data_IF_188925995291
#
_entry.id   IF_188925995291
#
_cell.length_a   1.000
_cell.length_b   1.000
_cell.length_c   1.000
_cell.angle_alpha   90.00
_cell.angle_beta   90.00
_cell.angle_gamma   90.00
#
_symmetry.space_group_name_H-M   'P 1'
#
loop_
_entity.id
_entity.type
_entity.pdbx_description
1 polymer ?
#
# COMPACT_ATOMS: atom_id res chain seq x y z
N UNK A 1 11.27 -6.14 0.59
CA UNK A 1 9.76 -4.77 0.07
C UNK A 1 9.49 -3.34 0.74
N UNK A 2 8.60 -3.03 -0.01
CA UNK A 2 7.70 -1.56 0.33
C UNK A 2 7.98 -1.47 2.10
N UNK A 3 8.41 -0.51 3.03
CA UNK A 3 8.29 0.09 4.30
C UNK A 3 8.48 2.00 4.30
N UNK A 4 8.46 1.96 5.40
CA UNK A 4 8.27 3.19 5.65
C UNK A 4 9.66 4.14 4.95
N UNK A 5 10.74 3.57 4.43
CA UNK A 5 12.44 3.73 4.19
C UNK A 5 11.91 4.42 2.52
N UNK A 6 11.12 3.35 1.79
CA UNK A 6 10.74 3.72 0.55
C UNK A 6 9.78 3.95 -0.19
N UNK A 7 8.88 3.89 0.49
CA UNK A 7 7.26 4.12 0.40
C UNK A 7 7.34 5.11 -0.17
N UNK A 8 7.30 6.47 0.10
CA UNK A 8 7.59 7.28 -0.27
C UNK A 8 8.01 7.48 -2.15
N UNK A 9 9.46 7.53 -2.51
CA UNK A 9 10.01 6.90 -3.31
C UNK A 9 9.29 6.00 -4.34
N UNK A 10 8.79 5.06 -3.70
CA UNK A 10 7.74 4.56 -5.10
C UNK A 10 6.64 4.87 -5.20
N UNK A 11 5.59 5.30 -4.14
CA UNK A 11 4.09 6.22 -4.28
C UNK A 11 4.51 7.08 -4.61
N UNK A 12 4.97 8.28 -4.65
CA UNK A 12 5.18 9.44 -5.22
C UNK A 12 6.03 9.23 -6.57
N UNK A 13 7.21 8.89 -7.07
CA UNK A 13 8.18 8.72 -7.53
C UNK A 13 8.31 7.48 -8.46
N UNK A 14 7.81 6.69 -8.54
CA UNK A 14 7.28 5.49 -9.30
C UNK A 14 9.14 4.70 -9.37
N UNK A 15 9.72 5.09 -8.14
CA UNK A 15 11.13 4.43 -8.04
C UNK A 15 11.43 2.88 -6.72
N UNK A 16 11.28 1.70 -7.01
CA UNK A 16 11.45 1.21 -6.04
C UNK A 16 12.78 0.94 -5.35
N UNK A 17 13.53 1.53 -3.99
CA UNK A 17 14.27 1.31 -3.59
C UNK A 17 14.52 0.64 -2.73
N UNK A 18 15.17 -0.59 -3.03
CA UNK A 18 15.36 -2.25 -2.48
C UNK A 18 15.52 -1.54 -0.26
N UNK A 19 15.29 -2.62 0.30
CA UNK A 19 14.82 -2.08 2.04
C UNK A 19 16.30 -1.50 2.57
N UNK A 20 17.16 -2.60 1.79
CA UNK A 20 18.85 -2.59 3.25
C UNK A 20 19.35 -1.09 2.27
N UNK A 21 18.71 -0.65 1.15
CA UNK A 21 19.63 0.32 0.43
C UNK A 21 18.91 1.30 0.84
N UNK A 22 17.45 2.05 1.20
CA UNK A 22 16.72 2.37 1.73
C UNK A 22 16.88 3.03 3.32
N UNK A 23 17.31 2.51 4.08
CA UNK A 23 17.35 2.08 5.17
C UNK A 23 19.22 2.76 5.20
N UNK A 24 20.34 2.02 4.96
CA UNK A 24 21.74 2.66 4.75
C UNK A 24 21.31 4.48 4.36
N UNK A 25 20.95 4.23 3.49
CA UNK A 25 20.70 6.22 3.08
C UNK A 25 20.18 6.77 4.15
N UNK A 26 19.07 6.06 4.76
CA UNK A 26 18.86 7.24 6.06
C UNK A 26 19.75 7.36 7.20
N UNK A 27 20.76 6.50 7.26
CA UNK A 27 22.05 7.01 8.02
C UNK A 27 21.93 6.89 9.31
N UNK A 28 21.09 6.20 9.80
CA UNK A 28 21.00 5.88 11.44
C UNK A 28 19.56 6.93 12.15
N UNK A 29 18.91 7.76 10.94
CA UNK A 29 18.13 8.52 11.63
C UNK A 29 16.46 7.82 11.48
N UNK A 30 15.81 7.18 12.82
CA UNK A 30 14.56 6.81 13.35
C UNK A 30 13.62 7.00 12.08
N UNK A 31 13.06 5.53 11.97
CA UNK A 31 11.96 5.35 11.12
C UNK A 31 10.76 6.38 11.10
N UNK A 32 10.68 6.37 10.38
CA UNK A 32 9.18 7.71 9.97
C UNK A 32 7.73 6.43 10.92
N UNK A 33 7.18 7.33 11.64
CA UNK A 33 6.01 6.88 12.06
C UNK A 33 4.91 6.93 10.83
N UNK A 34 4.97 8.60 10.16
CA UNK A 34 4.29 8.90 8.91
C UNK A 34 4.71 9.39 8.19
N UNK A 35 4.40 8.80 6.78
CA UNK A 35 4.97 10.04 5.67
C UNK A 35 3.71 10.66 4.93
N UNK A 36 3.88 11.80 4.66
CA UNK A 36 3.01 12.26 3.99
C UNK A 36 3.85 12.47 2.35
N UNK A 37 3.05 12.54 0.90
CA UNK A 37 3.25 12.78 -0.52
C UNK A 37 2.22 13.10 -1.26
N UNK A 38 2.42 13.60 -2.08
CA UNK A 38 1.26 14.17 -3.35
C UNK A 38 1.26 13.33 -4.67
N UNK A 39 0.42 12.53 -4.72
CA UNK A 39 0.17 11.62 -5.63
C UNK A 39 -0.25 12.72 -7.10
N UNK A 40 0.64 13.22 -7.68
CA UNK A 40 0.31 13.62 -9.49
C UNK A 40 -0.08 12.73 -10.47
N UNK A 41 0.33 11.44 -10.32
CA UNK A 41 -0.10 10.38 -11.22
C UNK A 41 -1.68 9.77 -11.45
N UNK A 42 -2.35 10.45 -12.28
CA UNK A 42 -3.74 10.16 -13.09
C UNK A 42 -4.12 11.47 -12.20
N UNK A 43 -3.80 12.50 -11.86
CA UNK A 43 -3.97 13.82 -11.17
C UNK A 43 -3.83 15.16 -11.47
N UNK A 44 -4.95 15.70 -11.62
CA UNK A 44 -4.34 17.64 -12.07
C UNK A 44 -3.85 18.22 -10.90
N UNK A 45 -3.57 19.20 -11.12
CA UNK A 45 -2.75 19.76 -10.80
C UNK A 45 -3.72 20.37 -9.58
N UNK A 46 -3.42 20.42 -8.21
CA UNK A 46 -2.04 20.42 -7.47
C UNK A 46 -1.62 18.41 -7.39
N UNK A 47 -2.19 17.77 -7.58
CA UNK A 47 -2.34 16.32 -7.16
C UNK A 47 -3.60 16.44 -5.90
N UNK A 48 -3.28 15.11 -5.48
CA UNK A 48 -3.56 14.82 -4.46
C UNK A 48 -3.10 14.37 -2.79
N UNK A 49 -3.37 14.45 -2.16
CA UNK A 49 -2.25 14.21 -0.66
C UNK A 49 -2.43 12.98 0.03
N UNK A 50 -1.45 12.17 0.11
CA UNK A 50 -1.62 10.77 1.06
C UNK A 50 -1.24 10.98 2.22
N UNK A 51 -1.13 9.92 3.02
CA UNK A 51 -0.80 9.85 4.12
C UNK A 51 -0.26 8.00 4.45
N UNK A 52 1.00 7.74 4.44
CA UNK A 52 1.48 6.45 4.72
C UNK A 52 1.69 6.08 5.95
N UNK A 53 1.23 4.89 7.07
CA UNK A 53 1.71 4.37 8.43
C UNK A 53 1.64 3.06 8.42
N UNK A 54 3.25 2.75 9.27
CA UNK A 54 3.46 1.51 9.55
C UNK A 54 2.20 0.59 10.77
N UNK A 55 1.12 1.64 11.70
CA UNK A 55 0.52 1.08 12.20
C UNK A 55 -0.99 1.82 11.74
N UNK A 56 -1.61 0.52 12.26
CA UNK A 56 -3.01 1.15 11.97
C UNK A 56 -3.67 1.94 13.05
N UNK A 57 -4.61 2.69 12.67
CA UNK A 57 -5.47 3.35 13.57
C UNK A 57 -6.28 2.71 14.79
N UNK A 58 -6.35 3.22 15.60
CA UNK A 58 -6.40 2.51 17.29
C UNK A 58 -8.26 1.71 16.64
N UNK A 59 -8.46 0.88 17.82
CA UNK A 59 -9.75 0.28 17.27
C UNK A 59 -11.24 0.70 17.37
N UNK A 60 -11.71 1.35 16.66
CA UNK A 60 -13.21 1.86 16.70
C UNK A 60 -12.74 3.75 16.60
N UNK A 61 -11.41 3.87 16.11
CA UNK A 61 -11.18 5.12 15.70
C UNK A 61 -12.27 5.67 14.46
N UNK A 62 -12.23 6.68 14.08
CA UNK A 62 -12.99 7.29 12.95
C UNK A 62 -11.93 7.77 12.03
N UNK A 63 -10.60 8.02 12.24
CA UNK A 63 -9.50 7.60 11.36
C UNK A 63 -9.57 6.22 10.19
N UNK A 64 -10.30 5.36 10.86
CA UNK A 64 -10.69 4.29 10.01
C UNK A 64 -11.51 4.59 8.44
N UNK A 65 -12.08 5.46 8.53
CA UNK A 65 -12.57 6.02 7.58
C UNK A 65 -11.86 6.50 6.51
N UNK A 66 -10.68 6.95 6.49
CA UNK A 66 -9.70 7.91 5.62
C UNK A 66 -8.87 6.27 5.68
N UNK A 67 -8.71 5.39 5.53
CA UNK A 67 -7.72 4.24 5.44
C UNK A 67 -8.59 3.34 4.12
N UNK A 68 -7.77 3.87 2.71
CA UNK A 68 -8.29 3.60 1.57
C UNK A 68 -7.54 2.39 1.20
N UNK A 69 -6.22 2.37 1.20
CA UNK A 69 -5.28 1.22 1.15
C UNK A 69 -4.35 0.77 2.12
N UNK A 70 -4.30 -0.70 1.72
CA UNK A 70 -2.90 -1.73 2.54
C UNK A 70 -2.24 -2.20 1.56
N UNK A 71 -0.98 -2.29 1.77
CA UNK A 71 0.49 -2.89 1.41
C UNK A 71 0.50 -3.82 2.67
N UNK A 72 -0.01 -5.22 1.69
CA UNK A 72 0.01 -6.62 2.65
C UNK A 72 1.29 -7.53 2.70
N UNK A 73 1.66 -7.86 3.90
CA UNK A 73 3.11 -8.35 3.79
C UNK A 73 2.76 -10.35 3.56
N UNK A 74 1.59 -10.66 3.50
CA UNK A 74 1.08 -12.27 3.29
C UNK A 74 1.15 -12.72 4.77
N UNK A 75 1.41 -11.90 5.73
CA UNK A 75 1.02 -12.70 6.95
C UNK A 75 -0.61 -12.12 7.84
N UNK A 76 -1.15 -13.45 8.07
CA UNK A 76 -2.55 -12.88 8.88
C UNK A 76 -2.52 -12.02 10.12
N UNK A 77 -1.47 -12.00 10.99
CA UNK A 77 -0.88 -11.15 12.00
C UNK A 77 -1.04 -9.82 11.49
N UNK A 78 -1.04 -9.30 10.58
CA UNK A 78 -0.84 -8.22 10.04
C UNK A 78 -1.75 -7.37 10.40
N UNK A 79 -3.21 -7.70 10.51
CA UNK A 79 -4.78 -7.84 10.46
C UNK A 79 -5.01 -7.66 12.03
N UNK A 80 -4.21 -7.76 13.03
CA UNK A 80 -4.70 -8.97 14.11
C UNK A 80 -5.44 -7.45 15.06
N UNK A 81 -5.29 -5.89 15.09
CA UNK A 81 -5.76 -4.93 15.42
C UNK A 81 -6.78 -4.05 14.50
N UNK A 82 -6.74 -4.58 13.51
CA UNK A 82 -7.73 -3.78 12.81
C UNK A 82 -9.46 -4.51 13.35
N UNK A 83 -10.62 -3.44 12.86
CA UNK A 83 -11.53 -3.35 13.67
C UNK A 83 -12.47 -4.29 12.93
N UNK A 84 -12.05 -4.56 11.64
CA UNK A 84 -13.12 -5.47 10.76
C UNK A 84 -13.30 -6.82 11.29
N UNK A 85 -14.97 -7.26 10.86
CA UNK A 85 -14.90 -8.75 11.18
C UNK A 85 -14.17 -9.61 10.93
N UNK A 86 -13.65 -10.51 11.54
CA UNK A 86 -12.91 -11.77 11.23
C UNK A 86 -11.79 -11.31 11.01
N UNK A 87 -11.37 -10.05 11.05
CA UNK A 87 -9.52 -9.78 10.51
C UNK A 87 -8.83 -10.22 11.49
N UNK A 88 -8.86 -9.96 12.64
CA UNK A 88 -7.97 -10.63 13.94
C UNK A 88 -7.59 -12.38 13.68
N UNK A 89 -8.41 -12.97 12.79
CA UNK A 89 -8.70 -14.66 12.77
C UNK A 89 -8.12 -14.89 11.01
N UNK A 90 -8.05 -13.85 10.50
CA UNK A 90 -7.10 -13.81 8.73
C UNK A 90 -8.46 -14.25 7.82
N UNK A 91 -9.70 -13.75 8.14
CA UNK A 91 -11.01 -12.98 7.77
C UNK A 91 -11.05 -12.37 7.04
N UNK A 92 -10.67 -11.77 5.84
CA UNK A 92 -10.12 -10.55 5.10
C UNK A 92 -11.34 -10.04 4.67
N UNK A 93 -12.22 -10.70 4.47
CA UNK A 93 -13.56 -10.28 3.38
C UNK A 93 -13.95 -8.95 3.64
N UNK A 94 -14.21 -8.60 5.31
CA UNK A 94 -14.90 -7.27 5.03
C UNK A 94 -13.73 -5.92 5.08
N UNK A 95 -12.91 -6.37 5.44
CA UNK A 95 -11.28 -5.79 5.97
C UNK A 95 -11.46 -4.89 4.26
N UNK A 96 -10.35 -5.57 3.18
CA UNK A 96 -10.62 -5.79 1.43
C UNK A 96 -11.96 -5.28 0.87
N UNK A 97 -13.25 -5.61 1.44
CA UNK A 97 -14.24 -4.73 0.99
C UNK A 97 -14.24 -3.34 1.65
N UNK A 98 -13.48 -2.89 2.49
CA UNK A 98 -13.39 -1.52 2.53
C UNK A 98 -12.19 -0.75 2.41
N UNK A 99 -11.00 -1.58 2.55
CA UNK A 99 -9.69 -1.30 1.87
C UNK A 99 -9.44 -2.18 1.12
N UNK A 100 -8.57 -0.66 0.38
CA UNK A 100 -7.92 -1.26 -1.11
C UNK A 100 -6.88 -2.40 -0.51
N UNK A 101 -6.29 -3.42 -0.87
CA UNK A 101 -5.40 -4.18 -0.37
C UNK A 101 -4.41 -4.69 -2.26
N UNK A 102 -3.22 -4.59 -1.33
CA UNK A 102 -2.04 -4.42 -2.58
C UNK A 102 -1.27 -5.42 -2.19
N UNK A 103 -0.22 -6.92 -2.70
CA UNK A 103 0.92 -7.45 -2.65
C UNK A 103 1.60 -6.93 -3.44
N UNK A 104 2.52 -6.26 -3.00
CA UNK A 104 3.90 -5.67 -4.05
C UNK A 104 5.13 -6.87 -3.89
N UNK A 105 5.03 -7.64 -5.00
CA UNK A 105 6.22 -8.88 -4.77
C UNK A 105 7.31 -8.78 -6.23
N UNK A 106 7.86 -9.31 -5.42
CA UNK A 106 9.73 -9.49 -6.89
C UNK A 106 8.52 -10.50 -8.14
N UNK A 107 8.53 -10.33 -9.38
CA UNK A 107 8.22 -10.85 -10.34
C UNK A 107 8.28 -12.23 -10.63
N UNK A 108 9.40 -12.73 -10.17
CA UNK A 108 9.69 -13.89 -9.98
C UNK A 108 9.49 -14.71 -8.66
N UNK A 109 8.86 -14.08 -7.78
CA UNK A 109 8.14 -14.87 -6.67
C UNK A 109 7.12 -15.11 -6.66
N UNK A 110 6.63 -16.88 -6.47
CA UNK A 110 5.19 -17.52 -6.67
C UNK A 110 4.23 -16.16 -5.29
N UNK A 111 3.48 -16.15 -6.09
CA UNK A 111 2.11 -15.58 -4.98
C UNK A 111 1.27 -16.56 -4.86
N UNK A 112 1.91 -17.46 -3.85
CA UNK A 112 1.01 -18.31 -2.92
C UNK A 112 0.11 -18.00 -1.59
N UNK A 113 -0.79 -19.00 -0.85
CA UNK A 113 -1.44 -18.67 0.04
C UNK A 113 -0.14 -18.21 1.59
N UNK A 114 -1.19 -17.25 2.10
CA UNK A 114 -2.50 -16.66 2.47
C UNK A 114 -2.68 -15.80 1.32
N UNK A 115 -2.15 -14.96 0.63
CA UNK A 115 -1.91 -13.95 0.24
C UNK A 115 -2.65 -14.36 -1.34
N UNK A 116 -2.58 -15.26 -1.94
CA UNK A 116 -3.80 -16.20 -3.09
C UNK A 116 -4.88 -16.10 -2.99
N UNK A 117 -5.59 -16.32 -1.80
CA UNK A 117 -6.94 -16.30 -1.30
C UNK A 117 -7.14 -15.40 -0.69
N UNK A 118 -6.94 -13.84 -0.52
CA UNK A 118 -6.84 -12.40 -0.11
C UNK A 118 -7.66 -11.62 -1.50
N UNK A 119 -8.60 -10.89 -1.28
CA UNK A 119 -8.87 -10.22 -2.45
C UNK A 119 -7.91 -8.84 -2.52
N UNK A 120 -6.82 -9.35 -3.03
CA UNK A 120 -5.50 -7.79 -2.85
C UNK A 120 -5.25 -7.76 -4.58
N UNK A 121 -4.55 -6.86 -5.01
CA UNK A 121 -3.91 -7.00 -5.97
C UNK A 121 -2.71 -7.06 -6.11
N UNK A 122 -2.28 -8.16 -6.73
CA UNK A 122 -0.71 -8.34 -6.88
C UNK A 122 0.20 -7.19 -7.67
N UNK A 123 1.34 -6.80 -7.80
CA UNK A 123 1.63 -5.91 -8.02
C UNK A 123 3.17 -6.01 -8.23
N UNK A 124 3.97 -6.67 -9.23
CA UNK A 124 4.96 -7.10 -9.41
C UNK A 124 5.81 -6.22 -9.68
N UNK A 125 7.35 -6.51 -8.98
CA UNK A 125 8.45 -5.44 -8.99
C UNK A 125 9.92 -6.32 -9.88
N UNK A 126 10.16 -5.66 -10.91
CA UNK A 126 11.21 -6.45 -11.17
C UNK A 126 12.81 -6.32 -10.18
N UNK A 127 13.78 -7.16 -10.20
CA UNK A 127 14.94 -6.99 -9.40
C UNK A 127 15.95 -6.06 -10.25
N UNK A 128 15.97 -5.91 -11.17
CA UNK A 128 17.13 -5.07 -12.02
C UNK A 128 16.54 -4.09 -12.85
N UNK A 129 15.17 -4.19 -13.61
CA UNK A 129 14.17 -3.21 -14.74
C UNK A 129 13.70 -2.20 -13.98
N UNK A 130 14.65 -1.32 -13.00
CA UNK A 130 14.03 -0.14 -12.49
C UNK A 130 13.21 1.09 -13.37
N UNK A 131 13.06 1.07 -14.74
CA UNK A 131 12.13 1.70 -15.36
C UNK A 131 10.68 1.29 -15.26
N UNK A 132 10.47 -0.10 -14.60
CA UNK A 132 9.53 -0.73 -15.20
C UNK A 132 8.29 -0.35 -13.49
N UNK A 133 9.09 0.40 -12.83
CA UNK A 133 8.66 0.89 -10.98
C UNK A 133 7.63 1.40 -11.53
N UNK A 134 7.73 2.72 -12.68
CA UNK A 134 7.03 3.60 -12.93
C UNK A 134 5.13 2.61 -13.08
N UNK A 135 5.81 2.04 -13.89
CA UNK A 135 4.75 1.07 -14.66
C UNK A 135 4.05 0.40 -13.52
N UNK A 136 4.78 -0.02 -12.75
CA UNK A 136 3.91 -0.81 -11.45
C UNK A 136 3.09 0.27 -10.36
N UNK A 137 3.82 1.46 -9.97
CA UNK A 137 2.64 2.31 -9.44
C UNK A 137 1.99 2.60 -10.43
N UNK A 138 1.87 3.16 -11.90
CA UNK A 138 0.47 3.49 -12.23
C UNK A 138 -0.49 2.34 -12.25
N UNK A 139 0.06 0.92 -12.10
CA UNK A 139 -0.78 0.15 -12.06
C UNK A 139 -1.84 0.09 -10.95
N UNK A 140 -1.04 0.24 -9.55
CA UNK A 140 -1.60 -0.19 -8.08
C UNK A 140 -2.68 1.13 -8.14
N UNK A 141 -1.97 2.34 -8.51
CA UNK A 141 -3.20 3.62 -8.52
C UNK A 141 -4.23 3.93 -9.77
N UNK A 142 -4.12 3.13 -10.95
CA UNK A 142 -5.08 2.54 -11.65
C UNK A 142 -6.33 1.91 -10.65
N UNK A 143 -6.07 0.56 -10.17
CA UNK A 143 -6.97 -0.16 -9.52
C UNK A 143 -7.34 0.72 -8.10
N UNK A 144 -6.15 1.44 -7.33
CA UNK A 144 -6.66 2.35 -6.37
C UNK A 144 -7.97 3.07 -7.12
N UNK A 145 -7.96 3.65 -8.19
CA UNK A 145 -9.12 4.62 -8.79
C UNK A 145 -10.35 4.15 -8.80
N UNK A 146 -10.35 2.75 -9.63
CA UNK A 146 -11.33 1.88 -9.72
C UNK A 146 -12.19 1.69 -8.43
N UNK A 147 -11.18 1.58 -7.02
CA UNK A 147 -12.20 1.31 -5.88
C UNK A 147 -12.45 2.36 -5.48
N UNK A 148 -11.90 3.32 -5.57
CA UNK A 148 -12.57 4.72 -4.68
C UNK A 148 -13.77 5.33 -5.63
N UNK A 149 -14.11 4.96 -7.33
CA UNK A 149 -14.72 5.45 -7.52
C UNK A 149 -16.30 4.38 -7.23
N UNK A 150 -15.67 3.19 -6.93
CA UNK A 150 -16.91 2.23 -6.65
C UNK A 150 -17.57 2.19 -5.57
N UNK A 151 -16.59 3.27 -4.24
CA UNK A 151 -16.62 3.09 -3.06
C UNK A 151 -17.42 4.81 -3.07
N UNK A 152 -17.68 5.67 -4.17
CA UNK A 152 -18.08 7.18 -4.44
C UNK A 152 -17.14 8.23 -3.36
N UNK A 153 -15.78 7.81 -2.87
CA UNK A 153 -14.99 8.51 -2.39
C UNK A 153 -14.48 9.72 -3.23
N UNK A 154 -14.32 10.78 -2.27
CA UNK A 154 -13.79 12.03 -2.93
C UNK A 154 -12.61 12.17 -3.58
N UNK A 155 -11.75 10.85 -2.66
CA UNK A 155 -10.23 11.01 -3.65
C UNK A 155 -10.54 10.36 -4.91
N UNK A 156 -11.48 9.98 -5.54
CA UNK A 156 -11.84 9.25 -6.89
C UNK A 156 -11.28 10.78 -7.89
N UNK A 157 -11.78 11.87 -7.90
CA UNK A 157 -11.70 12.72 -8.76
C UNK A 157 -10.70 13.82 -8.65
#
# INVERSE_FOLDING_TARGET
>A
MINMYNAKSFLEEGRFVPAAKAQAAASGAPKPTSLTFRRTANRGSPGVEYAVTDRPPAPGSPDWDRVVAVVVQGAKWQFKDWPHKGAKDGDLMEAFAKVCGFYIHFADEKVGPPVSDWNVRAIPLHRENRHKDMTAMLELYRHLDVFLQAKRSTLAF
#
